data_IF_748553993348
#
_entry.id   IF_748553993348
#
_cell.length_a   1.000
_cell.length_b   1.000
_cell.length_c   1.000
_cell.angle_alpha   90.00
_cell.angle_beta   90.00
_cell.angle_gamma   90.00
#
_symmetry.space_group_name_H-M   'P 1'
#
loop_
_entity.id
_entity.type
_entity.pdbx_description
1 polymer ?
#
# COMPACT_ATOMS: atom_id res chain seq x y z
N UNK A 1 -3.92 6.40 -5.90
CA UNK A 1 -4.08 5.18 -5.28
C UNK A 1 -5.22 4.62 -5.55
N UNK A 2 -5.32 3.63 -5.55
CA UNK A 2 -6.95 2.98 -5.22
C UNK A 2 -7.62 1.43 -4.95
N UNK A 3 -8.42 0.86 -4.57
CA UNK A 3 -8.52 -0.04 -4.13
C UNK A 3 -9.10 -1.18 -5.32
N UNK A 4 -8.69 -2.31 -5.26
CA UNK A 4 -8.94 -3.09 -6.53
C UNK A 4 -11.06 -3.17 -6.43
N UNK A 5 -11.50 -3.58 -7.80
CA UNK A 5 -12.99 -3.54 -7.26
C UNK A 5 -13.49 -5.02 -6.51
N UNK A 6 -12.42 -5.73 -6.76
CA UNK A 6 -13.21 -7.61 -6.87
C UNK A 6 -12.76 -8.31 -5.38
N UNK A 7 -11.84 -7.54 -4.63
CA UNK A 7 -11.28 -7.85 -2.97
C UNK A 7 -11.58 -6.94 -2.54
N UNK A 8 -13.00 -7.70 -1.63
CA UNK A 8 -13.03 -7.63 -0.44
C UNK A 8 -14.54 -8.29 -0.18
N UNK A 9 -14.81 -9.29 0.25
CA UNK A 9 -15.93 -9.94 1.05
C UNK A 9 -15.13 -9.78 2.71
N UNK A 10 -16.47 -8.46 3.19
CA UNK A 10 -16.29 -9.00 4.88
C UNK A 10 -16.40 -10.73 5.46
N UNK A 11 -16.06 -10.70 6.44
CA UNK A 11 -16.32 -12.49 6.74
C UNK A 11 -17.84 -12.96 6.57
N UNK A 12 -18.59 -12.36 6.36
CA UNK A 12 -20.13 -12.37 6.40
C UNK A 12 -20.63 -12.06 4.89
N UNK A 13 -19.54 -12.20 3.99
CA UNK A 13 -19.97 -12.36 2.47
C UNK A 13 -20.46 -10.81 1.91
N UNK A 14 -20.05 -9.97 2.90
CA UNK A 14 -20.68 -8.53 2.20
C UNK A 14 -19.73 -7.89 1.44
N UNK A 15 -19.68 -7.07 0.41
CA UNK A 15 -18.98 -6.31 -0.97
C UNK A 15 -18.86 -5.43 0.47
N UNK A 16 -17.64 -5.24 0.30
CA UNK A 16 -16.44 -3.98 0.79
C UNK A 16 -16.62 -2.76 0.17
N UNK A 17 -17.19 -2.03 0.34
CA UNK A 17 -17.67 -0.51 -0.89
C UNK A 17 -16.68 0.82 -0.14
N UNK A 18 -15.81 0.74 -0.62
CA UNK A 18 -14.78 2.07 -0.46
C UNK A 18 -15.09 3.35 -0.65
N UNK A 19 -16.75 3.75 -0.54
CA UNK A 19 -17.61 4.76 -0.51
C UNK A 19 -17.25 5.65 0.56
N UNK A 20 -17.45 6.97 0.82
CA UNK A 20 -18.04 7.92 1.71
C UNK A 20 -18.21 7.91 3.24
N UNK A 21 -17.66 8.90 3.31
CA UNK A 21 -18.04 9.63 4.52
C UNK A 21 -16.34 9.67 5.64
N UNK A 22 -15.85 10.45 6.42
CA UNK A 22 -14.74 10.88 7.56
C UNK A 22 -15.06 9.70 8.81
N UNK A 23 -15.47 8.42 8.40
CA UNK A 23 -15.52 7.28 8.88
C UNK A 23 -14.73 6.29 8.38
N UNK A 24 -13.48 5.65 9.21
CA UNK A 24 -12.78 4.62 8.27
C UNK A 24 -13.29 3.69 7.73
N UNK A 25 -13.07 3.54 6.32
CA UNK A 25 -13.45 2.28 5.54
C UNK A 25 -13.41 1.04 6.58
N UNK A 26 -14.20 0.33 6.51
CA UNK A 26 -13.82 -1.00 7.33
C UNK A 26 -12.60 -1.83 6.98
N UNK A 27 -11.93 -1.78 6.30
CA UNK A 27 -10.58 -2.39 5.68
C UNK A 27 -9.37 -1.58 6.83
N UNK A 28 -9.81 -0.38 6.74
CA UNK A 28 -8.42 1.00 7.59
C UNK A 28 -8.74 1.09 8.97
N UNK A 29 -9.90 0.50 9.60
CA UNK A 29 -10.23 0.45 10.96
C UNK A 29 -9.92 -0.37 11.43
N UNK A 30 -9.19 -1.53 10.92
CA UNK A 30 -8.18 -2.38 11.70
C UNK A 30 -6.94 -1.98 11.65
N UNK A 31 -5.98 -2.23 12.84
CA UNK A 31 -4.65 -1.78 12.63
C UNK A 31 -3.85 -2.46 11.96
N UNK A 32 -2.66 -2.19 11.02
CA UNK A 32 -1.87 -2.78 10.66
C UNK A 32 -0.88 -2.62 11.75
N UNK A 33 -0.60 -4.20 11.91
CA UNK A 33 0.38 -4.62 12.64
C UNK A 33 1.92 -4.56 12.16
N UNK A 34 2.94 -4.20 12.95
CA UNK A 34 4.14 -3.85 11.93
C UNK A 34 4.96 -4.69 13.09
N UNK A 35 5.45 -5.71 12.42
CA UNK A 35 6.94 -6.59 12.93
C UNK A 35 8.28 -5.93 12.98
N UNK A 36 8.63 -5.23 14.54
CA UNK A 36 9.69 -4.91 14.76
C UNK A 36 10.95 -5.79 14.09
N UNK A 37 11.41 -5.59 12.47
CA UNK A 37 12.48 -5.60 12.44
C UNK A 37 13.47 -4.54 12.35
N UNK A 38 13.14 -3.34 13.42
CA UNK A 38 14.27 -2.53 13.65
C UNK A 38 15.14 -3.07 14.64
N UNK A 39 15.45 -4.07 14.95
CA UNK A 39 16.55 -5.00 15.51
C UNK A 39 17.47 -4.36 14.83
N UNK A 40 17.73 -4.46 13.44
CA UNK A 40 18.98 -4.17 12.66
C UNK A 40 19.01 -3.45 11.93
N UNK A 41 17.70 -2.43 11.91
CA UNK A 41 17.97 -1.04 11.04
C UNK A 41 18.51 -0.12 12.11
N UNK A 42 19.02 0.72 11.15
CA UNK A 42 19.59 1.87 11.85
C UNK A 42 18.67 2.76 12.38
N UNK A 43 19.13 3.72 13.37
CA UNK A 43 18.32 4.40 14.30
C UNK A 43 17.60 5.42 13.35
N UNK A 44 18.74 5.88 12.56
CA UNK A 44 18.02 6.86 11.10
C UNK A 44 16.96 6.27 10.36
N UNK A 45 17.22 5.14 9.91
CA UNK A 45 16.30 4.22 8.97
C UNK A 45 15.00 4.24 9.86
N UNK A 46 15.36 3.77 11.20
CA UNK A 46 13.60 3.36 11.82
C UNK A 46 13.09 4.93 12.34
N UNK A 47 13.69 6.43 12.47
CA UNK A 47 13.08 7.39 12.38
C UNK A 47 12.19 7.58 11.24
N UNK A 48 12.96 7.05 9.80
CA UNK A 48 11.94 8.07 8.98
C UNK A 48 10.97 6.91 8.80
N UNK A 49 11.17 5.29 8.78
CA UNK A 49 9.57 4.85 8.75
C UNK A 49 8.38 5.21 9.76
N UNK A 50 9.03 4.89 11.29
CA UNK A 50 8.04 5.48 12.10
C UNK A 50 7.24 7.03 11.53
N UNK A 51 8.07 7.97 11.42
CA UNK A 51 7.58 9.28 11.11
C UNK A 51 6.83 9.01 9.22
N UNK A 52 6.55 8.57 8.65
CA UNK A 52 6.17 7.98 7.74
C UNK A 52 5.02 7.50 7.97
N UNK A 53 4.76 6.75 8.71
CA UNK A 53 4.05 5.44 9.26
C UNK A 53 3.00 6.95 10.09
N UNK A 54 3.66 7.86 11.11
CA UNK A 54 2.58 8.69 12.04
C UNK A 54 2.11 9.84 11.28
N UNK A 55 2.44 9.67 9.68
CA UNK A 55 1.36 11.01 8.81
C UNK A 55 0.03 10.11 8.05
N UNK A 56 -0.48 8.97 8.60
CA UNK A 56 -1.18 8.05 8.74
C UNK A 56 -2.07 8.64 9.78
N UNK A 57 -1.26 7.74 11.05
CA UNK A 57 -2.21 8.40 12.37
C UNK A 57 -2.56 9.85 12.17
N UNK A 58 -2.18 10.82 11.48
CA UNK A 58 -2.54 12.42 11.86
C UNK A 58 -3.31 13.08 10.42
N UNK A 59 -3.25 12.15 9.78
CA UNK A 59 -4.54 12.73 8.14
C UNK A 59 -5.64 11.46 7.90
N UNK A 60 -5.52 10.33 8.75
CA UNK A 60 -6.38 8.90 8.29
C UNK A 60 -6.83 8.71 9.68
N UNK A 61 -7.58 7.45 9.77
CA UNK A 61 -8.01 6.65 10.86
C UNK A 61 -7.33 5.51 10.84
N UNK A 62 -5.91 5.13 9.89
CA UNK A 62 -5.41 4.03 10.02
C UNK A 62 -4.04 4.50 10.72
N UNK A 63 -4.04 2.90 11.58
CA UNK A 63 -3.23 2.92 12.64
C UNK A 63 -1.68 1.94 12.40
N UNK A 64 -0.60 1.98 12.01
CA UNK A 64 0.04 1.52 12.45
C UNK A 64 1.06 1.02 13.47
N UNK A 65 0.89 -0.01 14.06
CA UNK A 65 0.85 -0.24 15.42
C UNK A 65 2.25 -1.56 15.45
N UNK A 66 3.30 -1.58 16.68
CA UNK A 66 3.85 -2.64 16.76
C UNK A 66 3.01 -3.78 17.23
N UNK A 67 3.73 -5.00 16.50
CA UNK A 67 3.21 -6.21 16.16
C UNK A 67 3.67 -6.90 18.05
N UNK A 68 2.50 -7.81 18.81
CA UNK A 68 2.75 -8.41 19.89
C UNK A 68 2.74 -9.78 19.73
N UNK A 69 1.49 -10.65 19.21
CA UNK A 69 0.93 -11.99 18.88
C UNK A 69 0.27 -11.86 17.66
N UNK A 70 -0.19 -10.91 16.93
CA UNK A 70 -1.46 -10.70 15.85
C UNK A 70 -0.76 -11.57 15.05
N UNK A 71 -1.85 -12.40 14.55
CA UNK A 71 -1.43 -13.46 13.29
C UNK A 71 -0.75 -12.84 11.93
N UNK A 72 -1.47 -11.61 11.49
CA UNK A 72 -1.87 -11.06 10.37
C UNK A 72 -0.78 -9.44 10.61
N UNK A 73 -0.17 -9.81 9.82
CA UNK A 73 1.27 -7.91 10.04
C UNK A 73 2.36 -8.15 9.32
N UNK A 74 2.57 -6.61 8.76
CA UNK A 74 3.68 -6.34 8.18
C UNK A 74 4.77 -7.00 8.45
N UNK A 75 6.24 -7.40 7.91
CA UNK A 75 7.69 -7.44 8.36
C UNK A 75 8.56 -6.38 7.08
N UNK A 76 8.47 -5.69 8.18
CA UNK A 76 9.58 -4.49 6.69
C UNK A 76 10.97 -4.79 6.62
N UNK A 77 11.24 -5.43 5.52
CA UNK A 77 12.92 -6.01 5.30
C UNK A 77 13.80 -5.24 4.54
N UNK A 78 14.88 -5.45 4.39
CA UNK A 78 15.75 -4.99 3.57
C UNK A 78 16.12 -5.66 2.34
N UNK A 79 15.44 -5.91 1.81
CA UNK A 79 15.81 -6.65 0.61
C UNK A 79 15.86 -5.96 -0.47
N UNK A 80 16.27 -6.56 -2.11
CA UNK A 80 16.44 -5.82 -3.07
C UNK A 80 15.49 -4.93 -3.65
N UNK A 81 15.27 -4.15 -3.43
CA UNK A 81 14.09 -2.87 -4.40
C UNK A 81 12.88 -2.76 -3.11
N UNK A 82 12.23 -1.47 -3.95
CA UNK A 82 11.11 -1.58 -2.85
C UNK A 82 9.83 -1.94 -3.30
N UNK A 83 8.83 -2.40 -2.47
CA UNK A 83 7.77 -3.30 -2.58
C UNK A 83 7.06 -3.67 -1.53
N UNK A 84 5.52 -3.79 -1.72
CA UNK A 84 4.71 -4.38 -0.44
C UNK A 84 3.71 -5.46 -1.48
N UNK A 85 3.18 -6.19 -0.83
CA UNK A 85 1.86 -6.94 -1.43
C UNK A 85 0.67 -5.96 -1.06
N UNK A 86 -0.27 -6.42 -1.98
CA UNK A 86 -1.22 -5.74 -1.85
C UNK A 86 -2.53 -5.61 -0.88
N UNK A 87 -2.88 -4.77 -0.15
CA UNK A 87 -3.76 -5.16 1.14
C UNK A 87 -3.00 -6.54 2.30
N UNK A 88 -4.17 -6.71 3.03
CA UNK A 88 -3.68 -7.93 3.30
C UNK A 88 -4.06 -8.97 2.75
N UNK A 89 -3.18 -10.01 3.22
CA UNK A 89 -2.91 -10.83 2.15
C UNK A 89 -3.21 -12.54 3.47
N UNK A 90 -2.96 -12.24 4.90
CA UNK A 90 -2.68 -13.01 5.72
C UNK A 90 -2.02 -13.35 6.07
N UNK A 91 -1.30 -13.40 7.52
CA UNK A 91 0.11 -14.38 8.47
C UNK A 91 0.88 -13.02 7.99
N UNK A 92 2.19 -13.53 7.85
CA UNK A 92 3.27 -12.65 7.77
C UNK A 92 3.28 -12.10 6.35
N UNK A 93 3.39 -10.72 6.14
CA UNK A 93 3.71 -9.89 4.83
C UNK A 93 4.61 -9.46 4.79
N UNK A 94 5.43 -9.60 3.57
CA UNK A 94 6.63 -8.93 3.71
C UNK A 94 6.85 -7.52 3.12
N UNK A 95 7.46 -6.57 3.27
CA UNK A 95 7.32 -4.98 2.64
C UNK A 95 8.92 -4.64 2.75
N UNK A 96 9.25 -4.30 1.51
CA UNK A 96 10.56 -4.23 1.43
C UNK A 96 11.28 -3.05 1.20
N UNK A 97 11.81 -2.49 1.86
CA UNK A 97 12.60 -1.30 1.89
C UNK A 97 13.76 -1.52 1.80
N UNK A 98 14.43 -1.18 0.78
CA UNK A 98 16.19 -1.25 0.86
C UNK A 98 16.39 0.12 1.13
N UNK A 99 17.61 -0.15 2.15
CA UNK A 99 18.33 0.74 2.36
C UNK A 99 19.06 1.58 1.63
N UNK A 100 19.33 0.69 0.19
CA UNK A 100 19.71 1.41 -0.73
C UNK A 100 18.25 1.69 -1.40
N UNK A 101 17.99 3.16 -1.67
CA UNK A 101 16.91 3.88 -2.76
C UNK A 101 15.93 3.98 -2.13
N UNK A 102 15.01 3.04 -1.01
CA UNK A 102 13.46 2.64 -0.36
C UNK A 102 13.39 3.73 1.00
N UNK A 103 14.32 3.73 1.61
CA UNK A 103 14.27 4.77 3.02
C UNK A 103 14.18 6.43 2.71
N UNK A 104 12.80 6.75 2.44
CA UNK A 104 12.51 8.21 1.93
C UNK A 104 10.96 8.32 2.45
N UNK A 105 10.99 9.52 2.80
CA UNK A 105 9.43 9.30 3.27
C UNK A 105 8.03 9.43 2.52
N UNK A 106 8.26 9.28 1.35
CA UNK A 106 7.17 9.39 0.27
C UNK A 106 7.59 7.72 -0.54
N UNK A 107 8.42 6.91 -0.33
CA UNK A 107 8.31 5.56 -0.94
C UNK A 107 8.27 4.91 -0.01
N UNK A 108 8.55 5.02 1.21
CA UNK A 108 8.06 4.57 2.63
C UNK A 108 6.40 4.88 2.54
N UNK A 109 6.08 5.36 2.89
CA UNK A 109 4.07 5.78 2.27
C UNK A 109 3.95 4.81 1.16
N UNK A 110 4.11 5.24 0.05
CA UNK A 110 4.29 4.32 -1.15
C UNK A 110 3.76 3.19 -1.05
N UNK A 111 4.81 2.42 -0.42
CA UNK A 111 4.57 0.75 -0.20
C UNK A 111 3.72 0.42 1.07
N UNK A 112 3.88 1.68 1.88
CA UNK A 112 2.29 1.10 2.60
C UNK A 112 1.06 1.50 2.33
N UNK A 113 1.16 2.19 1.20
CA UNK A 113 -0.57 2.26 0.77
C UNK A 113 -0.45 1.00 -0.10
N UNK A 114 0.35 0.00 -0.30
CA UNK A 114 0.14 -1.21 -1.33
C UNK A 114 -0.06 -2.14 -0.22
N UNK A 115 0.40 -1.59 1.38
CA UNK A 115 -0.17 -3.02 1.84
C UNK A 115 -1.57 -2.71 2.61
N UNK A 116 -2.28 -1.32 2.09
CA UNK A 116 -3.10 -0.92 2.88
C UNK A 116 -4.17 -1.09 1.36
N UNK A 117 -3.84 -1.75 0.27
CA UNK A 117 -4.77 -2.34 -0.45
C UNK A 117 -4.80 -1.21 -2.04
N UNK A 118 -4.11 -0.29 -2.02
CA UNK A 118 -4.06 0.97 -2.89
C UNK A 118 -2.87 0.30 -4.00
N UNK A 119 -3.58 0.47 -5.41
CA UNK A 119 -2.76 0.38 -6.85
C UNK A 119 -2.15 1.50 -7.38
N UNK A 120 -1.16 1.50 -8.08
CA UNK A 120 -0.66 3.17 -8.71
C UNK A 120 -1.55 3.18 -9.37
N UNK A 121 -1.72 4.73 -9.66
CA UNK A 121 -2.43 6.02 -10.77
C UNK A 121 -2.87 5.36 -11.62
N UNK A 122 -1.54 5.41 -12.44
CA UNK A 122 -1.33 4.54 -13.80
C UNK A 122 -2.30 3.61 -14.02
N UNK A 123 -2.42 2.82 -13.25
CA UNK A 123 -3.22 1.69 -13.75
C UNK A 123 -4.76 1.41 -13.12
N UNK A 124 -5.13 2.57 -13.07
CA UNK A 124 -6.67 2.68 -12.76
C UNK A 124 -7.79 1.74 -14.17
N UNK A 125 -8.62 1.79 -13.80
CA UNK A 125 -9.76 1.49 -14.67
C UNK A 125 -10.19 2.20 -16.03
N UNK A 126 -9.73 4.06 -15.98
CA UNK A 126 -10.39 4.79 -16.53
C UNK A 126 -8.88 6.05 -17.02
N UNK A 127 -7.56 4.95 -16.74
CA UNK A 127 -6.24 5.78 -16.94
C UNK A 127 -6.14 6.35 -18.80
N UNK A 128 -6.57 5.11 -19.34
CA UNK A 128 -6.41 5.96 -20.52
C UNK A 128 -6.92 7.56 -21.27
N UNK A 129 -8.47 8.10 -20.66
CA UNK A 129 -8.50 8.94 -20.49
C UNK A 129 -7.72 10.39 -20.00
N UNK A 130 -6.65 10.04 -19.37
CA UNK A 130 -5.26 11.43 -18.65
C UNK A 130 -4.08 10.53 -19.46
N UNK A 131 -3.46 9.99 -19.25
CA UNK A 131 -2.55 9.21 -19.89
C UNK A 131 -2.10 8.02 -20.88
N UNK A 132 -1.20 8.59 -22.10
CA UNK A 132 -0.81 7.58 -22.72
C UNK A 132 0.19 6.56 -22.49
N UNK A 133 0.18 5.22 -22.27
CA UNK A 133 1.46 4.36 -22.23
C UNK A 133 1.71 3.97 -23.59
N UNK A 134 2.97 4.87 -23.87
CA UNK A 134 4.01 4.50 -24.77
C UNK A 134 4.62 2.97 -25.20
N UNK A 135 4.44 2.31 -25.36
CA UNK A 135 4.26 0.80 -25.04
C UNK A 135 5.86 0.30 -25.98
N UNK A 136 6.08 1.30 -27.08
CA UNK A 136 7.50 0.52 -27.51
C UNK A 136 8.63 1.01 -26.77
N UNK A 137 8.75 1.96 -25.24
CA UNK A 137 10.11 2.38 -24.75
C UNK A 137 9.69 1.59 -23.74
N UNK A 138 8.85 0.67 -23.48
CA UNK A 138 9.06 -0.14 -22.04
C UNK A 138 9.36 -1.89 -22.50
N UNK A 139 10.42 -1.73 -21.66
CA UNK A 139 10.97 -3.29 -21.48
C UNK A 139 9.78 -4.13 -21.60
N UNK A 140 9.76 -5.31 -22.77
CA UNK A 140 8.95 -6.57 -22.40
C UNK A 140 8.94 -7.56 -21.31
N UNK A 141 10.47 -7.31 -20.59
CA UNK A 141 9.64 -7.97 -18.86
C UNK A 141 9.49 -7.20 -17.68
N UNK A 142 8.84 -5.62 -17.89
CA UNK A 142 8.35 -5.17 -17.37
C UNK A 142 7.02 -4.71 -17.47
N UNK A 143 6.50 -4.84 -18.73
CA UNK A 143 5.43 -4.51 -19.22
C UNK A 143 4.10 -4.62 -18.34
N UNK A 144 4.09 -5.73 -17.48
CA UNK A 144 3.09 -6.15 -16.86
C UNK A 144 2.62 -5.24 -15.72
N UNK A 145 3.49 -4.17 -15.63
CA UNK A 145 3.66 -2.67 -14.21
C UNK A 145 2.57 -2.12 -14.84
N UNK A 146 2.70 -1.61 -16.11
CA UNK A 146 1.35 -0.84 -16.85
C UNK A 146 0.06 -1.19 -17.28
N UNK A 147 0.23 -2.64 -17.32
CA UNK A 147 -1.86 -2.88 -17.48
C UNK A 147 -2.40 -2.37 -16.37
N UNK A 148 -3.63 -2.24 -17.03
CA UNK A 148 -4.61 -1.89 -16.57
C UNK A 148 -5.17 -2.49 -15.30
N UNK A 149 -5.84 -2.13 -13.91
CA UNK A 149 -6.15 -2.61 -12.76
C UNK A 149 -7.54 -2.66 -12.75
N UNK A 150 -8.61 -3.99 -11.95
CA UNK A 150 -9.95 -3.45 -12.04
C UNK A 150 -10.04 -2.79 -11.29
N UNK A 151 -10.25 -1.17 -10.80
CA UNK A 151 -10.19 -0.29 -9.85
C UNK A 151 -10.99 0.10 -9.22
N UNK A 152 -11.51 0.25 -8.04
CA UNK A 152 -12.61 0.97 -7.24
C UNK A 152 -12.29 2.09 -7.09
N UNK A 153 -12.20 2.96 -8.20
CA UNK A 153 -11.85 4.72 -8.31
C UNK A 153 -12.67 5.50 -6.63
N UNK A 154 -13.24 4.84 -6.20
CA UNK A 154 -13.74 5.72 -4.27
C UNK A 154 -14.40 6.81 -5.16
N UNK A 155 -15.15 7.12 -6.12
CA UNK A 155 -15.65 8.44 -6.62
C UNK A 155 -15.07 9.25 -6.78
N UNK A 156 -13.35 9.32 -6.90
CA UNK A 156 -12.34 9.97 -6.88
C UNK A 156 -11.79 10.11 -8.36
N UNK A 157 -11.83 11.62 -8.78
CA UNK A 157 -10.78 11.73 -9.63
C UNK A 157 -9.16 11.57 -10.10
N UNK A 158 -8.99 11.17 -11.18
CA UNK A 158 -7.78 10.43 -11.72
C UNK A 158 -6.58 11.72 -11.40
N UNK A 159 -5.60 12.00 -10.57
CA UNK A 159 -4.39 12.98 -9.84
C UNK A 159 -3.15 12.50 -10.60
N UNK A 160 -2.81 13.37 -11.22
CA UNK A 160 -1.62 13.13 -11.86
C UNK A 160 0.15 13.45 -10.87
#
# INVERSE_FOLDING_TARGET
MYCPKRIQTDADGGRLDCIKHQKCFKMLEQPMFVEEIIKWTPYYDKQKIENAMSTFNRKTCVRFVRRTRQSDYISIENKDGCYSYLGRIGGKQELSLSRRGCVYHGIIQHELNHALGFYHEHTRSDRDQYVRINWKYISPYTIYNFEKQDTNNQNTPYTI
#
